data_IF_695587097632
#
_entry.id   IF_695587097632
#
_cell.length_a   1.000
_cell.length_b   1.000
_cell.length_c   1.000
_cell.angle_alpha   90.00
_cell.angle_beta   90.00
_cell.angle_gamma   90.00
#
_symmetry.space_group_name_H-M   'P 1'
#
loop_
_entity.id
_entity.type
_entity.pdbx_description
1 polymer ?
#
# COMPACT_ATOMS: atom_id res chain seq x y z
N UNK A 1 24.26 -5.57 -3.45
CA UNK A 1 24.06 -6.87 -3.81
C UNK A 1 22.92 -6.95 -2.34
N UNK A 2 21.61 -6.68 -2.27
CA UNK A 2 20.85 -6.55 -0.94
C UNK A 2 19.58 -7.39 -1.95
N UNK A 3 19.89 -8.29 -0.43
CA UNK A 3 19.24 -9.46 -0.38
C UNK A 3 17.47 -9.06 -0.16
N UNK A 4 16.70 -8.85 -0.71
CA UNK A 4 15.23 -8.22 -0.66
C UNK A 4 14.70 -9.59 -0.14
N UNK A 5 14.41 -10.09 1.19
CA UNK A 5 13.45 -10.68 1.73
C UNK A 5 12.28 -10.75 0.73
N UNK A 6 12.09 -11.35 0.14
CA UNK A 6 11.12 -11.74 -1.10
C UNK A 6 10.09 -12.95 -0.23
N UNK A 7 9.42 -13.03 1.24
CA UNK A 7 8.84 -13.89 1.55
C UNK A 7 7.64 -14.23 0.62
N UNK A 8 7.35 -14.29 -0.40
CA UNK A 8 6.65 -14.96 -1.28
C UNK A 8 5.86 -13.95 -2.53
N UNK A 9 6.04 -14.49 -3.81
CA UNK A 9 4.91 -14.40 -4.92
C UNK A 9 3.79 -14.89 -5.45
N UNK A 10 2.58 -14.01 -4.82
CA UNK A 10 1.64 -15.03 -5.67
C UNK A 10 0.91 -14.28 -6.69
N UNK A 11 0.14 -15.53 -7.55
CA UNK A 11 -0.70 -14.81 -8.59
C UNK A 11 -2.13 -14.44 -8.34
N UNK A 12 -2.59 -13.37 -9.04
CA UNK A 12 -3.57 -12.32 -8.22
C UNK A 12 -4.87 -12.34 -9.66
N UNK A 13 -5.95 -11.74 -8.99
CA UNK A 13 -7.04 -11.34 -10.08
C UNK A 13 -7.97 -10.26 -9.41
N UNK A 14 -7.60 -9.29 -10.33
CA UNK A 14 -8.43 -7.89 -10.22
C UNK A 14 -9.78 -8.10 -10.10
N UNK A 15 -10.80 -7.49 -9.05
CA UNK A 15 -12.00 -7.69 -8.76
C UNK A 15 -12.28 -6.01 -9.26
N UNK A 16 -12.62 -5.08 -9.64
CA UNK A 16 -13.22 -3.54 -9.89
C UNK A 16 -14.28 -3.64 -8.56
N UNK A 17 -15.19 -4.26 -9.08
CA UNK A 17 -16.77 -4.30 -8.53
C UNK A 17 -17.12 -4.25 -7.17
N UNK A 18 -17.28 -3.84 -6.58
CA UNK A 18 -17.79 -4.44 -4.72
C UNK A 18 -18.34 -3.11 -4.10
N UNK A 19 -18.14 -3.20 -2.54
CA UNK A 19 -18.37 -2.19 -1.64
C UNK A 19 -17.12 -2.17 -1.42
N UNK A 20 -16.50 -0.27 -1.52
CA UNK A 20 -14.99 -0.29 -1.01
C UNK A 20 -14.52 -1.30 1.08
N UNK A 21 -13.88 -1.90 0.54
CA UNK A 21 -13.08 -2.10 1.88
C UNK A 21 -11.88 -1.40 2.20
N UNK A 22 -11.94 -0.52 2.98
CA UNK A 22 -11.59 0.68 3.67
C UNK A 22 -10.64 0.27 5.34
N UNK A 23 -11.17 -0.65 5.72
CA UNK A 23 -10.55 -1.03 7.39
C UNK A 23 -9.08 -1.21 7.05
N UNK A 24 -8.41 -2.07 6.23
CA UNK A 24 -6.74 -1.94 6.12
C UNK A 24 -6.24 -0.66 5.84
N UNK A 25 -6.94 0.66 5.19
CA UNK A 25 -6.02 1.39 4.93
C UNK A 25 -6.38 2.31 6.27
N UNK A 26 -7.50 2.49 6.97
CA UNK A 26 -7.60 3.09 8.43
C UNK A 26 -6.87 2.31 9.24
N UNK A 27 -6.69 1.31 9.83
CA UNK A 27 -5.79 0.94 10.26
C UNK A 27 -4.53 1.59 9.67
N UNK A 28 -3.82 1.22 8.89
CA UNK A 28 -2.99 1.80 8.66
C UNK A 28 -2.64 3.02 9.02
N UNK A 29 -3.65 3.85 8.54
CA UNK A 29 -3.19 5.44 8.92
C UNK A 29 -3.28 6.27 10.11
N UNK A 30 -3.84 4.89 10.86
CA UNK A 30 -4.62 5.39 12.58
C UNK A 30 -6.09 6.49 12.01
N UNK A 31 -7.06 6.41 11.41
CA UNK A 31 -8.15 6.87 11.16
C UNK A 31 -7.46 8.37 10.89
N UNK A 32 -6.34 8.73 10.38
CA UNK A 32 -5.88 10.00 9.84
C UNK A 32 -6.55 10.33 8.56
N UNK A 33 -7.72 11.39 8.75
CA UNK A 33 -8.36 11.77 7.31
C UNK A 33 -7.41 12.43 6.46
N UNK A 34 -6.43 13.19 6.77
CA UNK A 34 -5.61 13.67 5.85
C UNK A 34 -4.92 12.59 5.14
N UNK A 35 -4.40 11.50 5.45
CA UNK A 35 -4.15 10.77 4.49
C UNK A 35 -5.31 9.27 3.77
N UNK A 36 -6.74 9.31 4.70
CA UNK A 36 -7.26 8.71 3.94
C UNK A 36 -8.37 9.80 3.10
N UNK A 37 -8.45 10.76 3.10
CA UNK A 37 -9.29 11.63 1.79
C UNK A 37 -7.99 11.79 0.90
N UNK A 38 -7.10 10.99 0.51
CA UNK A 38 -6.01 10.86 -0.60
C UNK A 38 -5.87 9.66 -1.13
N UNK A 39 -6.76 8.55 -0.83
CA UNK A 39 -6.96 7.63 -1.69
C UNK A 39 -8.28 7.29 -2.02
N UNK A 40 -7.85 6.15 -3.25
CA UNK A 40 -9.03 5.95 -4.23
C UNK A 40 -9.33 4.26 -4.30
N UNK A 41 -10.37 3.93 -3.72
CA UNK A 41 -10.20 2.32 -3.75
C UNK A 41 -10.43 2.02 -5.11
N UNK A 42 -9.72 1.00 -5.73
CA UNK A 42 -9.55 0.53 -7.04
C UNK A 42 -10.31 -0.72 -7.37
N UNK A 43 -10.52 -1.73 -6.23
CA UNK A 43 -11.08 -2.99 -6.12
C UNK A 43 -10.52 -4.03 -4.90
N UNK A 44 -10.79 -5.12 -5.13
CA UNK A 44 -10.15 -5.85 -4.26
C UNK A 44 -8.97 -6.77 -5.39
N UNK A 45 -8.32 -7.62 -4.83
CA UNK A 45 -7.01 -8.77 -5.11
C UNK A 45 -7.66 -9.99 -4.86
N UNK A 46 -7.78 -11.18 -5.46
CA UNK A 46 -7.67 -11.86 -4.94
C UNK A 46 -6.38 -13.06 -4.77
N UNK A 47 -5.84 -13.55 -4.09
CA UNK A 47 -4.90 -14.06 -3.76
C UNK A 47 -4.79 -16.10 -4.92
N UNK A 48 -3.92 -16.40 -5.29
CA UNK A 48 -4.46 -17.95 -5.24
C UNK A 48 -4.45 -19.00 -4.13
N UNK A 49 -3.53 -18.28 -3.11
CA UNK A 49 -3.84 -18.87 -1.88
C UNK A 49 -4.87 -18.40 -0.87
N UNK A 50 -5.96 -17.53 -1.46
CA UNK A 50 -7.20 -17.32 -0.76
C UNK A 50 -7.11 -15.91 -0.02
N UNK A 51 -5.80 -15.23 -0.22
CA UNK A 51 -6.07 -14.22 0.46
C UNK A 51 -6.62 -12.89 -0.34
N UNK A 52 -7.14 -11.82 0.29
CA UNK A 52 -8.03 -10.65 -0.68
C UNK A 52 -6.76 -9.41 0.13
N UNK A 53 -6.87 -8.85 -0.87
CA UNK A 53 -6.11 -7.65 -1.01
C UNK A 53 -6.60 -6.19 -1.56
N UNK A 54 -7.23 -5.81 -0.44
CA UNK A 54 -7.79 -4.20 -1.02
C UNK A 54 -6.27 -3.46 -1.79
N UNK A 55 -6.97 -2.89 -3.22
CA UNK A 55 -6.23 -2.01 -4.31
C UNK A 55 -6.63 -0.42 -3.72
N UNK A 56 -5.78 0.15 -3.16
CA UNK A 56 -5.85 1.28 -3.26
C UNK A 56 -4.99 2.38 -3.99
N UNK A 57 -5.35 3.24 -4.44
CA UNK A 57 -4.40 4.19 -5.16
C UNK A 57 -4.68 5.47 -4.80
N UNK A 58 -3.06 5.92 -4.83
CA UNK A 58 -3.01 7.77 -4.30
C UNK A 58 -3.16 8.61 -5.13
N UNK A 59 -4.17 9.55 -4.77
CA UNK A 59 -4.79 10.38 -5.96
C UNK A 59 -3.21 11.29 -6.66
N UNK A 60 -2.32 11.74 -6.32
CA UNK A 60 -1.57 12.40 -6.79
C UNK A 60 -0.11 11.65 -7.19
N UNK A 61 0.27 11.03 -6.42
CA UNK A 61 1.20 9.88 -6.91
C UNK A 61 0.50 8.83 -7.95
N UNK A 62 -0.24 9.03 -7.94
CA UNK A 62 -1.03 7.52 -8.94
C UNK A 62 -0.30 6.27 -8.99
N UNK A 63 0.32 6.12 -7.63
CA UNK A 63 0.83 4.98 -7.11
C UNK A 63 -0.26 3.97 -6.47
N UNK A 64 0.01 2.70 -6.36
CA UNK A 64 -1.10 2.09 -5.64
C UNK A 64 -0.13 1.36 -4.49
N UNK A 65 -1.57 1.23 -3.22
CA UNK A 65 -1.00 0.39 -2.53
C UNK A 65 -1.87 -1.57 -2.35
N UNK A 66 -1.47 -2.00 -1.97
CA UNK A 66 -2.11 -3.91 -1.76
C UNK A 66 -2.17 -4.07 -0.43
N UNK A 67 -3.35 -3.69 0.10
CA UNK A 67 -3.04 -4.67 1.98
C UNK A 67 -3.93 -5.51 2.09
N UNK A 68 -3.43 -6.56 2.69
CA UNK A 68 -4.71 -7.54 3.13
C UNK A 68 -5.51 -7.24 4.37
N UNK A 69 -6.23 -7.83 5.13
CA UNK A 69 -6.97 -7.19 6.16
C UNK A 69 -5.96 -7.78 7.36
N UNK A 70 -4.87 -8.46 7.58
CA UNK A 70 -4.34 -8.57 8.56
C UNK A 70 -2.58 -7.13 8.68
N UNK A 71 -3.08 -6.57 7.70
CA UNK A 71 -2.26 -5.55 7.25
C UNK A 71 -0.75 -6.03 6.93
N UNK A 72 -0.86 -6.99 5.95
CA UNK A 72 0.04 -7.30 5.08
C UNK A 72 0.17 -6.58 3.89
N UNK A 73 1.23 -6.20 3.39
CA UNK A 73 1.80 -5.30 2.62
C UNK A 73 2.24 -6.05 0.86
N UNK A 74 1.85 -5.52 -0.30
CA UNK A 74 2.30 -6.92 -1.55
C UNK A 74 2.78 -5.79 -2.05
N UNK A 75 3.54 -5.51 -3.05
CA UNK A 75 4.27 -5.01 -4.08
C UNK A 75 3.59 -5.64 -5.36
N UNK A 76 2.54 -4.66 -6.37
CA UNK A 76 2.65 -5.23 -7.84
C UNK A 76 3.41 -5.36 -8.77
N UNK A 77 4.03 -6.74 -9.23
CA UNK A 77 4.59 -6.54 -10.38
C UNK A 77 4.34 -7.71 -11.57
N UNK A 78 3.38 -6.58 -12.22
CA UNK A 78 2.89 -6.61 -13.65
C UNK A 78 3.95 -7.41 -14.87
N UNK A 79 2.76 -8.41 -15.27
CA UNK A 79 3.23 -8.80 -16.80
C UNK A 79 4.79 -9.67 -16.79
N UNK A 80 4.36 -10.78 -17.45
CA UNK A 80 3.26 -11.18 -18.18
C UNK A 80 1.95 -11.87 -17.25
N UNK A 81 2.20 -12.10 -16.07
CA UNK A 81 1.27 -12.32 -15.23
C UNK A 81 1.24 -11.48 -13.71
N UNK A 82 -0.08 -11.24 -13.83
CA UNK A 82 -0.57 -10.04 -12.48
C UNK A 82 0.16 -11.09 -10.89
N UNK A 83 1.42 -10.86 -10.81
CA UNK A 83 2.10 -11.44 -9.61
C UNK A 83 2.29 -10.41 -8.77
N UNK A 84 1.97 -10.76 -7.22
CA UNK A 84 1.94 -10.06 -6.15
C UNK A 84 3.19 -10.63 -5.16
N UNK A 85 3.74 -9.64 -4.75
CA UNK A 85 5.10 -9.72 -3.64
C UNK A 85 4.53 -9.48 -2.13
N UNK A 86 5.28 -10.35 -1.18
CA UNK A 86 4.85 -9.72 -0.14
C UNK A 86 6.10 -8.37 0.14
N UNK A 87 5.88 -7.62 1.34
CA UNK A 87 6.76 -6.60 1.07
C UNK A 87 6.52 -5.99 2.39
N UNK A 88 7.64 -5.11 2.97
CA UNK A 88 7.21 -4.34 4.30
C UNK A 88 6.43 -3.36 3.63
N UNK A 89 5.58 -2.36 4.87
CA UNK A 89 4.73 -1.48 4.99
C UNK A 89 5.60 -0.26 4.80
N UNK A 90 6.50 -0.26 5.09
CA UNK A 90 7.68 0.96 5.04
C UNK A 90 7.98 0.81 3.11
N UNK A 91 8.25 -0.34 2.55
CA UNK A 91 8.75 -0.49 1.47
C UNK A 91 8.13 0.13 0.60
N UNK A 92 6.10 -0.30 0.83
CA UNK A 92 5.56 -0.04 0.35
C UNK A 92 4.96 1.44 0.04
N UNK A 93 4.90 1.69 1.33
CA UNK A 93 4.63 3.25 1.55
C UNK A 93 5.59 4.29 1.27
N UNK A 94 6.91 4.21 1.05
CA UNK A 94 8.28 4.95 0.62
C UNK A 94 7.78 5.01 -1.36
N UNK A 95 7.19 3.43 -1.61
CA UNK A 95 7.12 3.70 -3.37
C UNK A 95 5.94 4.72 -3.56
N UNK A 96 4.70 4.14 -2.46
CA UNK A 96 3.49 4.99 -3.00
C UNK A 96 3.77 6.58 -2.56
N UNK A 97 4.51 7.06 -1.54
CA UNK A 97 4.83 8.41 -1.23
C UNK A 97 6.18 8.76 -2.17
N UNK A 98 6.61 8.26 -3.03
CA UNK A 98 7.89 8.63 -4.06
C UNK A 98 7.37 10.15 -4.41
N UNK A 99 8.44 10.99 -4.48
CA UNK A 99 8.10 12.56 -5.81
C UNK A 99 6.46 12.67 -4.25
N UNK A 100 6.32 12.64 -3.67
CA UNK A 100 4.82 14.01 -2.96
C UNK A 100 5.29 14.96 -2.98
N UNK A 101 6.20 15.19 -2.03
CA UNK A 101 7.39 16.09 -2.52
C UNK A 101 7.54 17.59 -3.34
N UNK A 102 7.85 16.64 -4.39
CA UNK A 102 7.94 17.10 -5.58
C UNK A 102 6.87 17.59 -6.90
N UNK A 103 5.23 16.92 -6.20
CA UNK A 103 4.20 17.28 -6.87
C UNK A 103 3.23 18.84 -6.37
N UNK A 104 3.32 18.95 -7.54
CA UNK A 104 2.78 20.85 -7.75
C UNK A 104 0.84 20.51 -6.49
N UNK A 105 0.67 20.39 -5.85
CA UNK A 105 -0.62 19.55 -4.97
C UNK A 105 -1.03 19.38 -3.69
N UNK A 106 -0.06 18.71 -3.03
CA UNK A 106 -0.21 18.13 -1.92
C UNK A 106 0.37 18.86 -0.50
N UNK A 107 -0.43 19.42 0.06
CA UNK A 107 0.04 20.30 1.35
C UNK A 107 1.33 19.95 2.13
N UNK A 108 1.81 20.48 3.00
CA UNK A 108 2.96 20.60 3.49
C UNK A 108 2.70 19.52 4.74
N UNK A 109 1.27 19.26 5.33
CA UNK A 109 0.88 18.60 6.23
C UNK A 109 0.34 17.28 5.80
N UNK A 110 0.01 16.89 4.45
CA UNK A 110 -0.04 16.14 4.01
C UNK A 110 1.18 15.01 3.77
N UNK A 111 2.30 16.04 3.39
CA UNK A 111 3.75 15.22 3.31
C UNK A 111 4.16 14.85 4.25
N UNK A 112 4.06 15.95 5.88
CA UNK A 112 4.71 15.21 7.02
C UNK A 112 4.43 14.14 7.25
N UNK A 113 2.52 14.31 7.31
CA UNK A 113 1.78 12.93 7.56
C UNK A 113 2.22 12.10 6.64
N UNK A 114 2.33 12.08 5.91
CA UNK A 114 3.28 10.58 5.03
C UNK A 114 4.67 10.07 5.51
N UNK A 115 5.42 11.34 5.46
CA UNK A 115 6.60 10.48 6.12
C UNK A 115 6.35 10.47 7.50
N UNK A 116 5.90 10.64 8.36
CA UNK A 116 5.73 10.48 9.91
C UNK A 116 5.12 9.09 9.76
N UNK A 117 3.92 8.65 8.60
CA UNK A 117 3.67 7.10 8.82
C UNK A 117 4.76 6.38 7.89
N UNK A 118 5.46 6.73 6.93
CA UNK A 118 6.50 5.92 6.67
C UNK A 118 7.61 5.75 7.63
N UNK A 119 7.82 6.83 8.70
CA UNK A 119 9.04 6.76 10.11
C UNK A 119 8.53 5.50 11.20
N UNK A 120 7.19 5.36 11.31
CA UNK A 120 6.34 4.65 12.23
C UNK A 120 7.16 3.30 11.46
N UNK A 121 6.57 2.93 10.46
CA UNK A 121 6.71 2.01 10.14
C UNK A 121 8.03 1.16 9.74
N UNK A 122 8.83 2.23 9.94
CA UNK A 122 10.52 1.89 9.94
C UNK A 122 10.96 1.79 11.33
N UNK A 123 10.81 2.39 11.94
CA UNK A 123 11.25 2.06 13.57
C UNK A 123 10.66 1.19 14.09
N UNK A 124 9.39 0.63 13.93
CA UNK A 124 9.19 -1.29 14.77
C UNK A 124 9.91 -1.82 14.14
N UNK A 125 10.53 -2.48 15.05
CA UNK A 125 11.42 -3.70 15.14
C UNK A 125 10.26 -5.09 14.87
N UNK A 126 11.24 -5.46 13.70
CA UNK A 126 10.04 -6.78 13.32
C UNK A 126 10.00 -7.96 14.43
N UNK A 127 8.87 -7.94 14.60
CA UNK A 127 8.58 -8.81 16.66
C UNK A 127 9.35 -10.18 15.90
N UNK A 128 10.21 -10.89 15.89
CA UNK A 128 11.28 -12.16 16.70
C UNK A 128 9.93 -13.45 17.20
#
# INVERSE_FOLDING_TARGET
MTDFDTFGSFAGSTHPEGEPGWGPLERLTDDDPLLLGRFMWMGEVRLEDGRRLQAYKHIDTRRYLYLSDELDAFEYRGHPEEHYLTSSLATVLRECFCELRELAGPELAEIEAAEALIERHTSRPRAA
#
